data_IF_658591245395
#
_entry.id   IF_658591245395
#
_cell.length_a   1.000
_cell.length_b   1.000
_cell.length_c   1.000
_cell.angle_alpha   90.00
_cell.angle_beta   90.00
_cell.angle_gamma   90.00
#
_symmetry.space_group_name_H-M   'P 1'
#
loop_
_entity.id
_entity.type
_entity.pdbx_description
1 polymer ?
#
# COMPACT_ATOMS: atom_id res chain seq x y z
N UNK A 1 -7.39 18.12 3.23
CA UNK A 1 -7.18 16.92 3.27
C UNK A 1 -7.69 16.28 4.75
N UNK A 2 -9.01 15.82 4.64
CA UNK A 2 -9.64 15.58 5.94
C UNK A 2 -9.07 14.04 6.81
N UNK A 3 -8.50 14.58 7.79
CA UNK A 3 -8.18 13.70 8.38
C UNK A 3 -8.59 12.37 8.80
N UNK A 4 -9.68 12.15 8.37
CA UNK A 4 -10.14 10.52 8.29
C UNK A 4 -9.26 10.05 6.93
N UNK A 5 -9.74 10.58 5.92
CA UNK A 5 -9.02 10.09 4.77
C UNK A 5 -7.38 10.20 4.95
N UNK A 6 -6.44 10.88 5.75
CA UNK A 6 -5.17 10.41 5.88
C UNK A 6 -5.03 9.28 6.69
N UNK A 7 -5.79 9.06 7.38
CA UNK A 7 -5.91 7.95 8.63
C UNK A 7 -6.24 6.60 7.67
N UNK A 8 -7.25 6.46 6.60
CA UNK A 8 -7.34 5.62 5.95
C UNK A 8 -6.41 5.47 5.20
N UNK A 9 -5.32 6.02 4.04
CA UNK A 9 -4.00 5.65 3.72
C UNK A 9 -3.26 4.97 4.47
N UNK A 10 -3.17 5.78 5.50
CA UNK A 10 -1.93 5.17 6.67
C UNK A 10 -2.31 3.57 6.97
N UNK A 11 -3.34 3.41 7.24
CA UNK A 11 -3.84 1.76 7.27
C UNK A 11 -3.86 1.25 5.96
N UNK A 12 -4.10 1.58 5.02
CA UNK A 12 -3.77 0.66 3.91
C UNK A 12 -2.13 0.49 3.20
N UNK A 13 -1.42 1.48 3.48
CA UNK A 13 0.54 1.68 3.37
C UNK A 13 0.64 0.86 4.78
N UNK A 14 0.36 0.60 5.70
CA UNK A 14 0.35 -0.34 6.62
C UNK A 14 0.22 -2.15 6.56
N UNK A 15 -0.93 -2.03 5.77
CA UNK A 15 -1.19 -3.37 5.56
C UNK A 15 -0.83 -4.27 4.04
N UNK A 16 -0.58 -3.10 3.58
CA UNK A 16 0.46 -3.22 2.10
C UNK A 16 1.97 -3.80 2.42
N UNK A 17 2.43 -2.89 3.54
CA UNK A 17 3.75 -3.38 3.81
C UNK A 17 4.05 -4.29 4.71
N UNK A 18 2.92 -4.92 5.38
CA UNK A 18 3.09 -6.40 6.27
C UNK A 18 2.93 -7.45 5.20
N UNK A 19 2.05 -7.51 4.36
CA UNK A 19 1.74 -7.92 3.39
C UNK A 19 3.07 -8.60 2.76
N UNK A 20 4.06 -7.23 2.20
CA UNK A 20 5.13 -7.60 1.45
C UNK A 20 5.98 -8.06 2.30
N UNK A 21 6.27 -7.70 3.33
CA UNK A 21 7.00 -8.80 4.47
C UNK A 21 6.70 -9.92 4.24
N UNK A 22 6.07 -10.24 3.91
CA UNK A 22 5.72 -11.87 3.93
C UNK A 22 6.23 -12.75 3.23
N UNK A 23 6.46 -12.06 1.54
CA UNK A 23 7.28 -12.48 0.95
C UNK A 23 8.36 -13.29 0.89
N UNK A 24 8.67 -14.13 0.73
CA UNK A 24 10.23 -14.97 0.18
C UNK A 24 11.04 -14.06 -0.41
N UNK A 25 11.38 -13.08 0.12
CA UNK A 25 12.64 -12.30 -1.06
C UNK A 25 14.29 -13.13 -1.39
N UNK A 26 13.96 -14.60 -0.40
CA UNK A 26 15.01 -15.33 -0.74
C UNK A 26 15.42 -15.54 -1.95
N UNK A 27 14.17 -16.00 -2.16
CA UNK A 27 14.05 -16.45 -3.85
C UNK A 27 14.22 -15.76 -5.16
N UNK A 28 14.43 -14.28 -4.52
CA UNK A 28 14.25 -13.43 -5.64
C UNK A 28 15.55 -12.42 -5.65
N UNK A 29 16.03 -12.23 -4.38
CA UNK A 29 17.37 -11.08 -4.19
C UNK A 29 18.35 -12.60 -3.64
N UNK A 30 19.69 -11.77 -3.50
CA UNK A 30 21.30 -12.72 -3.33
C UNK A 30 21.18 -12.25 -1.12
N UNK A 31 21.53 -13.11 -0.93
CA UNK A 31 21.43 -13.42 1.18
C UNK A 31 22.41 -12.20 1.59
N UNK A 32 23.04 -11.06 0.92
CA UNK A 32 23.44 -9.93 1.22
C UNK A 32 22.65 -8.87 0.78
N UNK A 33 21.59 -8.86 0.51
CA UNK A 33 20.68 -7.66 -0.06
C UNK A 33 19.89 -7.23 1.02
N UNK A 34 19.64 -8.17 2.43
CA UNK A 34 18.08 -6.97 3.22
C UNK A 34 18.43 -6.13 3.44
N UNK A 35 18.85 -4.80 3.50
CA UNK A 35 18.89 -3.55 3.71
C UNK A 35 18.41 -3.30 2.63
N UNK A 36 18.72 -3.34 1.47
CA UNK A 36 18.08 -2.78 0.05
C UNK A 36 16.59 -3.77 -0.50
N UNK A 37 16.61 -4.57 -0.25
CA UNK A 37 15.22 -4.87 0.37
C UNK A 37 14.32 -5.08 0.89
N UNK A 38 14.91 -4.53 2.02
CA UNK A 38 13.76 -3.31 2.94
C UNK A 38 13.03 -2.03 2.38
N UNK A 39 14.69 -1.19 2.01
CA UNK A 39 14.08 0.06 1.60
C UNK A 39 13.21 -0.27 0.43
N UNK A 40 13.44 -0.65 -0.42
CA UNK A 40 12.65 -1.43 -1.65
C UNK A 40 11.12 -1.17 -1.51
N UNK A 41 10.88 -2.55 -0.18
CA UNK A 41 9.72 -3.17 0.10
C UNK A 41 8.96 -1.59 0.92
N UNK A 42 9.90 -0.58 1.58
CA UNK A 42 9.16 0.21 2.01
C UNK A 42 8.32 1.37 0.68
N UNK A 43 9.15 1.29 -0.09
CA UNK A 43 9.26 2.43 -1.45
C UNK A 43 7.68 1.48 -2.07
N UNK A 44 7.54 0.65 -2.43
CA UNK A 44 6.76 -0.22 -3.08
C UNK A 44 5.89 -0.05 -1.81
N UNK A 45 5.23 -0.26 -0.66
CA UNK A 45 4.43 -0.15 0.29
C UNK A 45 3.70 1.45 0.23
N UNK A 46 4.38 2.38 0.09
CA UNK A 46 4.54 3.53 -0.12
C UNK A 46 3.12 3.29 -1.55
N UNK A 47 3.82 3.19 -2.69
CA UNK A 47 3.23 3.48 -4.11
C UNK A 47 2.12 2.91 -4.29
N UNK A 48 2.11 0.97 -3.66
CA UNK A 48 0.51 0.44 -3.52
C UNK A 48 -0.45 0.60 -2.78
N UNK A 49 0.12 1.09 -1.45
CA UNK A 49 -0.96 1.74 -0.62
C UNK A 49 -1.64 2.70 -0.77
N UNK A 50 -0.78 3.93 -1.80
CA UNK A 50 -1.58 5.38 -2.50
C UNK A 50 -2.57 4.97 -3.41
N UNK A 51 -2.38 3.75 -4.67
CA UNK A 51 -3.07 3.23 -5.44
C UNK A 51 -4.18 2.03 -5.41
N UNK A 52 -3.89 1.41 -3.69
CA UNK A 52 -5.47 1.11 -3.33
C UNK A 52 -6.58 2.41 -2.66
N UNK A 53 -5.64 3.16 -1.97
CA UNK A 53 -6.38 4.52 -1.74
C UNK A 53 -7.40 5.30 -2.45
N UNK A 54 -7.26 5.28 -4.04
CA UNK A 54 -7.01 5.95 -4.54
C UNK A 54 -8.21 5.10 -5.52
N UNK A 55 -7.93 3.64 -5.74
CA UNK A 55 -8.91 3.27 -6.33
C UNK A 55 -9.90 3.09 -5.21
N UNK A 56 -10.50 3.00 -4.29
CA UNK A 56 -11.09 2.42 -2.95
C UNK A 56 -11.80 3.95 -2.97
N UNK A 57 -11.17 4.97 -3.24
CA UNK A 57 -11.89 6.76 -3.28
C UNK A 57 -12.80 6.81 -4.34
N UNK A 58 -12.41 6.42 -5.49
CA UNK A 58 -13.06 6.32 -6.91
C UNK A 58 -13.97 5.46 -6.87
N UNK A 59 -14.13 3.99 -6.45
CA UNK A 59 -15.15 3.39 -6.16
C UNK A 59 -16.42 3.85 -5.22
N UNK A 60 -15.94 4.12 -4.26
CA UNK A 60 -16.83 4.94 -2.97
C UNK A 60 -17.37 6.17 -3.76
N UNK A 61 -16.61 7.26 -4.60
CA UNK A 61 -17.18 8.06 -5.81
C UNK A 61 -18.17 8.12 -6.54
N UNK A 62 -18.15 7.10 -7.15
CA UNK A 62 -18.88 6.05 -8.59
C UNK A 62 -20.22 5.22 -7.53
N UNK A 63 -19.76 4.47 -6.54
CA UNK A 63 -20.99 4.34 -5.40
C UNK A 63 -22.18 5.07 -5.11
N UNK A 64 -21.68 6.51 -5.11
CA UNK A 64 -22.23 7.59 -4.22
C UNK A 64 -23.13 8.03 -5.23
N UNK A 65 -22.74 8.51 -6.47
CA UNK A 65 -22.89 8.62 -7.74
C UNK A 65 -24.35 8.05 -7.99
N UNK A 66 -24.42 6.41 -8.43
CA UNK A 66 -25.22 5.51 -8.63
C UNK A 66 -26.52 5.14 -7.80
N UNK A 67 -25.98 5.98 -6.13
CA UNK A 67 -27.13 5.58 -5.28
C UNK A 67 -27.68 6.90 -5.53
N UNK A 68 -27.15 8.34 -5.98
CA UNK A 68 -28.20 9.66 -6.61
C UNK A 68 -28.75 9.68 -7.57
#
# INVERSE_FOLDING_TARGET
>A
MNIVKLFILFIFILTVNKILLKINYEKIFKKNSSNEIFIINMLLSIIIGYLLYMSFFEIYNLSTNLVK
#
